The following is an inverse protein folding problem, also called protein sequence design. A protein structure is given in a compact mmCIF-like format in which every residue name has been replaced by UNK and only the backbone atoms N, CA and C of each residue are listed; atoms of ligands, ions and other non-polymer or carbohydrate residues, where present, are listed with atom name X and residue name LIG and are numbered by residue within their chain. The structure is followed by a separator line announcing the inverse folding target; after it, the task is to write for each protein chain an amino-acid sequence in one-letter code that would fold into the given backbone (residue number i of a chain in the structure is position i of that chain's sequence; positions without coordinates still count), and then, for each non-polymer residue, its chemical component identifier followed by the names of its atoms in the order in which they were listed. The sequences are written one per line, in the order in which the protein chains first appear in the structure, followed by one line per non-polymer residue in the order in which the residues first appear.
data_IF_640559694167
#
_entry.id   IF_640559694167
#
_cell.length_a   1.000
_cell.length_b   1.000
_cell.length_c   1.000
_cell.angle_alpha   90.00
_cell.angle_beta   90.00
_cell.angle_gamma   90.00
#
_symmetry.space_group_name_H-M   'P 1'
#
loop_
_entity.id
_entity.type
_entity.pdbx_description
1 polymer ?
#
# COMPACT_ATOMS: atom_id res chain seq x y z
N UNK A 1 -26.30 7.07 -21.75
CA UNK A 1 -26.70 7.80 -20.03
C UNK A 1 -24.34 8.31 -20.13
N UNK A 2 -24.59 9.49 -19.53
CA UNK A 2 -23.45 10.08 -19.02
C UNK A 2 -23.00 9.30 -18.03
N UNK A 3 -21.41 7.95 -18.00
CA UNK A 3 -20.58 7.11 -17.46
C UNK A 3 -20.76 8.04 -16.23
N UNK A 4 -21.11 7.77 -14.64
CA UNK A 4 -20.96 8.15 -13.49
C UNK A 4 -19.06 7.95 -13.79
N UNK A 5 -18.29 8.86 -13.87
CA UNK A 5 -16.79 9.12 -13.63
C UNK A 5 -16.97 8.63 -11.66
N UNK A 6 -16.11 7.57 -11.64
CA UNK A 6 -16.41 7.81 -9.85
C UNK A 6 -15.36 8.39 -9.72
N UNK A 7 -15.13 9.58 -9.23
CA UNK A 7 -14.12 10.69 -8.65
C UNK A 7 -13.87 10.72 -7.33
N UNK A 8 -12.50 10.17 -7.48
CA UNK A 8 -12.15 9.73 -6.07
C UNK A 8 -11.89 11.03 -4.83
N UNK A 9 -12.25 10.82 -3.21
CA UNK A 9 -12.30 11.89 -2.98
C UNK A 9 -11.10 12.61 -2.93
N UNK A 10 -9.99 12.09 -2.70
CA UNK A 10 -8.85 13.08 -2.98
C UNK A 10 -8.25 13.84 -4.23
N UNK A 11 -9.22 13.89 -5.10
CA UNK A 11 -9.51 14.84 -6.25
C UNK A 11 -10.30 15.86 -6.01
N UNK A 12 -11.55 15.52 -5.33
CA UNK A 12 -12.60 16.77 -4.40
C UNK A 12 -11.73 17.26 -3.70
N UNK A 13 -11.10 16.64 -2.64
CA UNK A 13 -10.18 17.74 -1.55
C UNK A 13 -9.01 18.37 -2.65
N UNK A 14 -8.50 17.85 -3.37
CA UNK A 14 -7.30 18.63 -4.26
C UNK A 14 -7.96 20.02 -4.83
N UNK A 15 -8.75 19.65 -5.94
CA UNK A 15 -9.52 20.78 -6.06
C UNK A 15 -10.35 21.99 -5.06
N UNK A 16 -10.30 21.38 -4.15
CA UNK A 16 -11.07 22.07 -3.03
C UNK A 16 -9.92 23.22 -2.38
N UNK A 17 -8.62 22.50 -2.49
CA UNK A 17 -7.33 22.97 -1.89
C UNK A 17 -6.90 24.14 -3.03
N UNK A 18 -6.72 24.08 -4.12
CA UNK A 18 -5.96 24.92 -5.49
C UNK A 18 -6.79 24.36 -6.27
N UNK A 19 -8.33 25.38 -6.90
CA UNK A 19 -8.59 24.86 -8.07
C UNK A 19 -7.73 24.92 -9.25
N UNK A 20 -7.08 26.42 -9.36
CA UNK A 20 -6.13 26.28 -10.40
C UNK A 20 -5.03 25.93 -11.14
N UNK A 21 -4.33 25.46 -9.72
CA UNK A 21 -3.09 24.29 -9.42
C UNK A 21 -3.42 23.02 -10.14
N UNK A 22 -4.64 22.53 -9.59
CA UNK A 22 -5.29 21.20 -10.12
C UNK A 22 -5.73 21.17 -11.56
N UNK A 23 -6.66 22.05 -12.02
CA UNK A 23 -7.07 22.30 -13.39
C UNK A 23 -5.49 22.39 -14.61
N UNK A 24 -4.42 23.11 -14.17
CA UNK A 24 -2.81 22.94 -14.37
C UNK A 24 -2.69 22.34 -14.44
N UNK A 25 -2.81 21.39 -13.45
CA UNK A 25 -2.20 19.65 -13.69
C UNK A 25 -2.48 18.32 -13.94
N UNK A 26 -3.85 19.20 -14.96
CA UNK A 26 -5.13 18.34 -15.85
C UNK A 26 -6.03 17.39 -14.58
N UNK A 27 -6.28 17.52 -13.52
CA UNK A 27 -7.02 16.93 -12.89
C UNK A 27 -5.53 15.50 -12.03
N UNK A 28 -4.86 15.69 -11.94
CA UNK A 28 -3.52 15.27 -11.20
C UNK A 28 -3.29 16.19 -9.92
N UNK A 29 -1.96 15.14 -9.26
CA UNK A 29 -1.90 15.54 -8.11
C UNK A 29 -0.76 16.72 -8.81
N UNK A 30 -0.95 18.00 -8.10
CA UNK A 30 0.12 19.75 -8.39
C UNK A 30 0.86 19.56 -8.05
N UNK A 31 1.30 18.87 -6.74
CA UNK A 31 2.69 18.73 -5.89
C UNK A 31 2.90 16.97 -5.68
N UNK A 32 3.46 16.93 -6.81
CA UNK A 32 3.87 15.75 -7.04
C UNK A 32 5.26 15.11 -5.99
N UNK A 33 5.55 16.03 -5.30
CA UNK A 33 6.76 15.70 -3.89
C UNK A 33 5.95 15.10 -2.75
N UNK A 34 4.46 15.62 -2.37
CA UNK A 34 3.87 15.59 -1.37
C UNK A 34 3.05 13.93 -1.66
N UNK A 35 2.81 13.73 -2.85
CA UNK A 35 2.21 12.18 -3.38
C UNK A 35 3.28 11.43 -3.11
N UNK A 36 4.48 11.74 -3.88
CA UNK A 36 5.82 10.69 -3.71
C UNK A 36 5.88 10.12 -2.21
N UNK A 37 5.79 11.08 -1.44
CA UNK A 37 5.91 10.66 0.03
C UNK A 37 5.04 10.21 0.89
N UNK A 38 3.64 10.64 0.45
CA UNK A 38 2.10 10.05 1.14
C UNK A 38 2.26 8.25 0.38
N UNK A 39 2.54 8.30 -1.05
CA UNK A 39 2.43 6.89 -1.53
C UNK A 39 4.34 5.99 -1.21
N UNK A 40 4.74 6.40 -0.45
CA UNK A 40 5.85 5.56 -0.13
C UNK A 40 5.51 5.76 1.64
N UNK A 41 5.09 6.24 2.06
CA UNK A 41 4.43 5.95 3.62
C UNK A 41 3.56 4.76 3.46
N UNK A 42 2.05 4.93 2.91
CA UNK A 42 1.35 4.00 2.68
C UNK A 42 2.01 2.68 1.88
N UNK A 43 3.25 2.57 0.81
CA UNK A 43 4.15 1.15 0.29
C UNK A 43 4.60 0.52 1.83
N UNK A 44 5.39 1.29 2.91
CA UNK A 44 5.46 0.86 4.17
C UNK A 44 4.80 0.67 5.04
N UNK A 45 3.65 0.86 4.93
CA UNK A 45 2.39 0.68 5.94
C UNK A 45 1.66 -0.47 5.59
N UNK A 46 1.39 -0.96 4.42
CA UNK A 46 1.21 -1.74 3.55
C UNK A 46 1.31 -2.91 2.71
N UNK A 47 2.67 -2.86 3.00
CA UNK A 47 3.81 -4.03 3.10
C UNK A 47 3.35 -4.90 4.55
N UNK A 48 2.32 -6.13 3.52
CA UNK A 48 1.59 -7.27 4.21
C UNK A 48 2.81 -8.18 4.27
N UNK A 49 3.18 -9.15 5.90
CA UNK A 49 4.39 -9.54 6.20
C UNK A 49 4.55 -10.57 4.75
N UNK A 50 5.56 -10.69 4.25
CA UNK A 50 6.31 -11.74 3.10
C UNK A 50 5.69 -13.13 3.22
N UNK A 51 5.20 -14.11 2.46
CA UNK A 51 4.18 -14.99 2.35
C UNK A 51 5.65 -15.75 2.72
N UNK A 52 6.81 -15.85 1.39
CA UNK A 52 7.95 -16.14 1.81
C UNK A 52 8.47 -16.72 3.12
N UNK A 53 8.64 -15.61 3.24
CA UNK A 53 9.34 -15.31 4.80
C UNK A 53 8.73 -15.62 5.58
N UNK A 54 7.31 -15.92 5.90
CA UNK A 54 6.21 -16.82 6.77
C UNK A 54 6.18 -18.35 6.84
N UNK A 55 6.62 -18.63 5.36
CA UNK A 55 7.06 -20.29 5.02
C UNK A 55 7.98 -20.83 5.63
N UNK A 56 9.26 -19.90 5.02
CA UNK A 56 10.63 -20.71 5.57
C UNK A 56 10.37 -20.35 7.14
N UNK A 57 10.08 -19.66 7.94
CA UNK A 57 9.83 -19.39 9.18
C UNK A 57 9.29 -20.44 9.80
N UNK A 58 7.77 -20.50 9.22
CA UNK A 58 7.14 -21.90 9.25
C UNK A 58 7.76 -23.92 9.52
N UNK A 59 8.21 -23.67 8.21
CA UNK A 59 9.12 -25.35 7.98
C UNK A 59 10.05 -24.88 9.10
N UNK A 60 11.33 -24.12 9.38
CA UNK A 60 12.01 -23.87 10.65
C UNK A 60 11.47 -24.04 11.36
N UNK A 61 10.42 -23.60 12.42
CA UNK A 61 9.81 -24.11 13.73
C UNK A 61 9.32 -25.40 13.43
N UNK A 62 9.10 -25.85 12.26
CA UNK A 62 8.63 -27.43 12.66
C UNK A 62 9.58 -27.88 12.57
N UNK A 63 10.60 -28.03 11.74
CA UNK A 63 11.91 -28.44 11.45
C UNK A 63 12.50 -28.48 12.97
N UNK A 64 12.94 -27.68 13.58
CA UNK A 64 13.32 -27.01 15.26
C UNK A 64 12.43 -27.82 16.04
N UNK A 65 10.76 -28.32 16.07
CA UNK A 65 10.44 -29.09 16.70
C UNK A 65 10.48 -30.58 16.72
N UNK A 66 10.79 -31.26 15.43
CA UNK A 66 11.22 -32.55 14.92
C UNK A 66 12.51 -32.90 15.71
N UNK A 67 13.27 -31.90 15.56
CA UNK A 67 15.04 -32.05 15.92
C UNK A 67 14.80 -31.96 17.39
N UNK A 68 13.98 -31.19 18.22
CA UNK A 68 13.98 -31.39 19.45
C UNK A 68 13.15 -32.41 20.25
N UNK A 69 12.71 -32.84 19.46
CA UNK A 69 11.63 -34.44 19.86
C UNK A 69 10.65 -33.61 20.50
N UNK A 70 10.19 -32.88 20.50
CA UNK A 70 8.69 -32.29 20.95
C UNK A 70 7.81 -32.54 20.07
N UNK A 71 7.96 -32.92 19.01
CA UNK A 71 7.19 -33.57 18.04
C UNK A 71 7.88 -35.28 17.77
N UNK A 72 6.71 -35.93 17.44
CA UNK A 72 7.37 -37.67 16.90
C UNK A 72 7.70 -37.22 14.88
N UNK A 73 8.80 -37.81 14.88
CA UNK A 73 8.75 -37.88 13.08
C UNK A 73 7.78 -38.29 12.06
#
# INVERSE_FOLDING_TARGET
MPTEANIAVSKIAAYAESPDDYIRAGGKAYNAKATRYGNRAHETIGKSPSKLVFLIGAGLFIAALIYFEVLPR
#
